data_IF_760419933138
#
_entry.id   IF_760419933138
#
_cell.length_a   1.000
_cell.length_b   1.000
_cell.length_c   1.000
_cell.angle_alpha   90.00
_cell.angle_beta   90.00
_cell.angle_gamma   90.00
#
_symmetry.space_group_name_H-M   'P 1'
#
loop_
_entity.id
_entity.type
_entity.pdbx_description
1 polymer ?
#
# COMPACT_ATOMS: atom_id res chain seq x y z
N UNK A 1 14.21 -0.27 2.65
CA UNK A 1 12.44 0.10 1.98
C UNK A 1 12.43 -0.77 0.63
N UNK A 2 12.83 -0.43 -0.41
CA UNK A 2 12.80 -0.97 -1.42
C UNK A 2 13.20 -2.14 -1.76
N UNK A 3 13.41 -3.00 -1.31
CA UNK A 3 13.58 -4.49 -1.50
C UNK A 3 12.14 -5.56 -0.88
N UNK A 4 11.86 -4.80 -0.09
CA UNK A 4 10.66 -5.15 0.38
C UNK A 4 9.29 -4.95 -0.05
N UNK A 5 9.55 -3.51 -0.77
CA UNK A 5 8.44 -2.41 -1.19
C UNK A 5 8.12 -3.85 -2.23
N UNK A 6 9.37 -3.68 -3.15
CA UNK A 6 8.90 -4.14 -4.64
C UNK A 6 8.93 -5.90 -4.38
N UNK A 7 9.62 -6.82 -3.67
CA UNK A 7 8.95 -7.97 -3.00
C UNK A 7 7.64 -8.26 -2.91
N UNK A 8 7.38 -7.82 -2.19
CA UNK A 8 5.87 -7.79 -1.67
C UNK A 8 4.91 -7.48 -2.81
N UNK A 9 5.27 -6.97 -4.03
CA UNK A 9 4.21 -6.47 -4.76
C UNK A 9 4.36 -7.63 -5.87
N UNK A 10 5.64 -8.26 -5.91
CA UNK A 10 5.80 -9.44 -6.92
C UNK A 10 5.18 -10.66 -6.60
N UNK A 11 5.67 -10.77 -4.99
CA UNK A 11 5.01 -11.82 -4.09
C UNK A 11 3.56 -11.68 -2.86
N UNK A 12 2.56 -11.94 -3.60
CA UNK A 12 1.47 -11.10 -3.25
C UNK A 12 1.01 -11.90 -2.23
N UNK A 13 1.34 -13.60 -2.40
CA UNK A 13 1.37 -14.70 -1.16
C UNK A 13 1.97 -14.33 0.37
N UNK A 14 2.54 -13.67 0.37
CA UNK A 14 3.20 -13.18 1.37
C UNK A 14 2.89 -11.86 2.26
N UNK A 15 1.35 -11.47 1.66
CA UNK A 15 0.60 -10.69 2.54
C UNK A 15 -0.77 -10.94 2.50
N UNK A 16 -1.75 -10.53 2.87
CA UNK A 16 -2.88 -11.06 3.36
C UNK A 16 -3.85 -9.68 3.15
N UNK A 17 -3.88 -8.55 3.67
CA UNK A 17 -4.43 -7.09 3.00
C UNK A 17 -4.20 -6.23 2.67
N UNK A 18 -3.09 -5.87 1.78
CA UNK A 18 -2.52 -5.19 1.10
C UNK A 18 -3.50 -4.19 0.25
N UNK A 19 -3.38 -2.94 0.66
CA UNK A 19 -4.31 -2.10 -0.41
C UNK A 19 -3.39 -1.72 -1.44
N UNK A 20 -2.77 -2.79 -1.86
CA UNK A 20 -2.39 -2.39 -3.36
C UNK A 20 -3.48 -3.37 -4.14
N UNK A 21 -4.15 -2.75 -5.31
CA UNK A 21 -4.75 -3.20 -6.62
C UNK A 21 -3.98 -4.54 -6.92
N UNK A 22 -5.20 -5.53 -7.01
CA UNK A 22 -4.89 -6.42 -7.25
C UNK A 22 -3.74 -6.99 -8.90
N UNK A 23 -4.60 -5.84 -9.86
CA UNK A 23 -3.39 -5.37 -11.04
C UNK A 23 -2.50 -4.88 -11.45
N UNK A 24 -2.03 -4.14 -10.29
CA UNK A 24 -0.95 -3.45 -10.20
C UNK A 24 0.13 -4.35 -9.65
N UNK A 25 0.43 -5.49 -9.67
CA UNK A 25 1.14 -6.22 -9.85
C UNK A 25 1.35 -6.54 -11.35
N UNK A 26 0.39 -6.72 -12.02
CA UNK A 26 0.89 -6.97 -13.57
C UNK A 26 1.17 -5.67 -14.12
N UNK A 27 0.60 -4.44 -13.79
CA UNK A 27 0.65 -3.46 -14.33
C UNK A 27 2.66 -2.86 -14.34
N UNK A 28 2.91 -3.64 -12.31
CA UNK A 28 4.40 -3.43 -12.18
C UNK A 28 5.41 -4.11 -13.42
N UNK A 29 4.91 -5.63 -13.54
CA UNK A 29 5.64 -6.13 -14.05
C UNK A 29 5.90 -6.08 -16.09
N UNK A 30 4.57 -5.28 -16.25
CA UNK A 30 4.65 -5.16 -17.93
C UNK A 30 5.33 -3.45 -17.68
N UNK A 31 5.33 -2.68 -16.39
CA UNK A 31 6.22 -1.20 -16.83
C UNK A 31 7.35 -1.66 -16.62
N UNK A 32 8.18 -2.92 -15.91
CA UNK A 32 9.52 -3.27 -15.82
C UNK A 32 9.98 -3.83 -17.08
N UNK A 33 8.87 -4.58 -17.78
CA UNK A 33 9.17 -5.36 -19.31
C UNK A 33 9.41 -4.24 -20.25
N UNK A 34 8.44 -3.43 -20.34
CA UNK A 34 8.20 -2.12 -21.17
C UNK A 34 9.57 -1.21 -21.04
N UNK A 35 9.92 -0.88 -20.22
CA UNK A 35 11.04 0.30 -19.72
C UNK A 35 12.43 -0.91 -20.46
N UNK A 36 12.45 -2.25 -19.90
CA UNK A 36 13.50 -2.97 -20.72
C UNK A 36 13.89 -3.22 -22.07
N UNK A 37 12.66 -2.49 -22.66
CA UNK A 37 12.38 -3.00 -24.04
C UNK A 37 12.76 -1.33 -24.40
N UNK A 38 12.27 -0.16 -23.79
CA UNK A 38 12.91 1.21 -24.48
C UNK A 38 13.98 1.27 -24.51
N UNK A 39 14.69 0.88 -23.13
CA UNK A 39 16.06 1.03 -22.87
C UNK A 39 17.17 0.35 -24.24
N UNK A 40 16.56 -1.12 -24.23
CA UNK A 40 16.99 -1.23 -26.05
C UNK A 40 16.68 -0.80 -27.32
N UNK A 41 15.58 0.00 -27.68
CA UNK A 41 15.12 0.92 -28.44
C UNK A 41 16.37 2.58 -28.77
N UNK A 42 16.24 2.70 -27.26
CA UNK A 42 16.99 4.17 -27.25
C UNK A 42 18.76 3.73 -27.37
N UNK A 43 19.13 2.53 -27.12
CA UNK A 43 20.30 2.34 -27.43
C UNK A 43 20.46 1.69 -29.46
N UNK A 44 19.82 1.17 -29.54
CA UNK A 44 19.56 1.27 -31.28
C UNK A 44 19.89 2.94 -31.94
N UNK A 45 18.88 3.31 -31.13
CA UNK A 45 18.46 5.07 -31.56
C UNK A 45 19.85 6.03 -31.19
N UNK A 46 20.19 5.80 -30.72
CA UNK A 46 21.26 7.05 -29.96
C UNK A 46 22.73 5.96 -29.37
N UNK A 47 23.61 5.32 -30.67
CA UNK A 47 24.78 4.54 -30.40
C UNK A 47 25.57 5.31 -29.21
N UNK A 48 25.97 6.88 -29.55
CA UNK A 48 26.31 6.90 -28.56
C UNK A 48 26.55 7.54 -26.83
N UNK A 49 24.91 6.78 -26.76
CA UNK A 49 24.71 6.66 -24.97
C UNK A 49 24.42 5.26 -24.84
N UNK A 50 25.31 4.14 -25.72
CA UNK A 50 25.00 2.91 -25.33
C UNK A 50 25.33 2.35 -24.04
N UNK A 51 26.56 3.25 -23.43
CA UNK A 51 27.59 2.70 -22.34
C UNK A 51 26.33 2.86 -21.68
N UNK A 52 26.01 4.20 -20.76
CA UNK A 52 24.74 4.67 -20.14
C UNK A 52 23.26 3.72 -19.81
N UNK A 53 22.97 3.54 -21.10
CA UNK A 53 21.84 2.51 -21.54
C UNK A 53 21.63 1.16 -20.91
N UNK A 54 23.33 0.94 -21.46
CA UNK A 54 23.33 -0.95 -21.28
C UNK A 54 23.29 -0.92 -19.89
N UNK A 55 24.08 0.04 -18.83
CA UNK A 55 24.48 0.10 -17.27
C UNK A 55 22.85 0.32 -16.73
N UNK A 56 21.70 1.24 -17.20
CA UNK A 56 20.61 1.26 -16.48
C UNK A 56 19.81 0.05 -16.74
N UNK A 57 20.12 -0.32 -18.18
CA UNK A 57 19.24 -1.85 -18.31
C UNK A 57 19.73 -3.29 -17.31
N UNK A 58 21.23 -3.06 -17.31
CA UNK A 58 21.95 -4.26 -16.05
C UNK A 58 21.41 -3.90 -14.52
N UNK A 59 21.38 -2.79 -14.31
CA UNK A 59 21.16 -1.95 -12.94
C UNK A 59 18.87 -2.62 -12.56
N UNK A 60 18.43 -2.52 -13.55
CA UNK A 60 17.15 -2.96 -13.53
C UNK A 60 16.83 -4.03 -13.40
N UNK A 61 17.20 -4.59 -14.51
CA UNK A 61 17.55 -6.39 -14.60
C UNK A 61 17.77 -7.08 -12.98
N UNK A 62 19.30 -6.48 -12.44
CA UNK A 62 19.44 -6.87 -11.11
C UNK A 62 18.66 -6.58 -9.75
N UNK A 63 18.20 -5.41 -10.13
CA UNK A 63 17.12 -5.16 -8.94
C UNK A 63 15.83 -5.82 -9.11
N UNK A 64 15.02 -6.16 -10.45
CA UNK A 64 14.37 -7.22 -10.46
C UNK A 64 14.44 -8.52 -10.03
N UNK A 65 15.60 -9.09 -10.35
CA UNK A 65 16.21 -10.55 -10.16
C UNK A 65 16.42 -10.53 -8.64
N UNK A 66 16.91 -9.67 -7.57
CA UNK A 66 16.76 -9.43 -6.62
C UNK A 66 15.81 -9.89 -5.89
N UNK A 67 14.28 -8.67 -6.13
CA UNK A 67 13.25 -8.71 -5.55
C UNK A 67 12.18 -9.81 -5.82
N UNK A 68 12.58 -10.24 -6.64
CA UNK A 68 11.76 -11.94 -7.23
C UNK A 68 12.13 -13.12 -6.53
N UNK A 69 13.80 -13.01 -5.84
CA UNK A 69 13.73 -14.11 -4.94
C UNK A 69 13.38 -14.03 -3.76
N UNK A 70 11.81 -15.21 -3.47
CA UNK A 70 11.42 -15.42 -2.51
C UNK A 70 11.86 -15.75 -1.36
N UNK A 71 12.99 -15.96 -1.40
CA UNK A 71 14.27 -16.38 -0.18
C UNK A 71 14.79 -15.88 0.37
N UNK A 72 15.42 -14.61 -0.35
CA UNK A 72 15.81 -13.49 -0.11
C UNK A 72 14.69 -12.87 0.60
N UNK A 73 13.73 -12.60 0.02
CA UNK A 73 12.74 -11.64 0.42
C UNK A 73 12.16 -12.37 1.93
N UNK A 74 11.92 -13.76 1.45
CA UNK A 74 11.47 -14.24 3.48
C UNK A 74 12.82 -13.73 4.22
N UNK A 75 13.85 -13.88 3.64
CA UNK A 75 14.87 -13.40 5.63
C UNK A 75 14.83 -11.62 5.54
N UNK A 76 14.96 -11.25 4.39
CA UNK A 76 14.51 -9.42 4.77
C UNK A 76 13.31 -9.61 5.87
N UNK A 77 12.11 -9.90 5.67
CA UNK A 77 10.89 -9.95 6.48
C UNK A 77 11.04 -10.68 7.91
N UNK A 78 11.83 -11.54 7.88
CA UNK A 78 12.73 -12.08 9.76
C UNK A 78 13.46 -11.18 9.95
N UNK A 79 14.22 -10.45 9.37
CA UNK A 79 15.11 -9.83 9.92
C UNK A 79 14.70 -8.19 10.40
N UNK A 80 13.62 -7.98 9.76
CA UNK A 80 12.28 -6.63 9.84
C UNK A 80 11.57 -7.36 11.28
N UNK A 81 11.37 -8.49 11.25
CA UNK A 81 10.82 -8.72 12.56
C UNK A 81 11.47 -8.77 13.68
N UNK A 82 12.75 -9.55 13.60
CA UNK A 82 14.08 -9.08 14.78
C UNK A 82 14.16 -7.34 15.01
N UNK A 83 14.12 -6.86 14.05
CA UNK A 83 13.75 -5.28 14.71
C UNK A 83 12.58 -4.94 15.27
N UNK A 84 11.98 -4.94 14.50
CA UNK A 84 10.15 -4.98 15.32
C UNK A 84 10.08 -4.92 16.76
N UNK A 85 10.37 -6.38 17.19
CA UNK A 85 10.81 -6.89 18.24
C UNK A 85 12.13 -6.03 19.09
N UNK A 86 12.71 -5.59 18.88
CA UNK A 86 13.64 -4.97 19.31
C UNK A 86 13.51 -3.14 19.84
N UNK A 87 11.99 -2.77 18.45
CA UNK A 87 11.41 -1.31 18.59
C UNK A 87 10.67 -1.78 20.23
N UNK A 88 9.61 -3.02 19.84
CA UNK A 88 9.13 -3.12 20.68
C UNK A 88 9.59 -3.34 22.48
N UNK A 89 10.42 -3.94 22.24
CA UNK A 89 11.07 -3.73 23.34
C UNK A 89 11.50 -2.56 23.92
N UNK A 90 12.18 -1.57 23.33
CA UNK A 90 12.48 -0.32 23.72
C UNK A 90 11.48 0.60 23.89
N UNK A 91 10.64 0.95 23.22
CA UNK A 91 8.82 1.08 24.05
C UNK A 91 8.22 0.63 25.02
N UNK A 92 8.07 -0.56 25.28
CA UNK A 92 7.95 -1.03 26.81
C UNK A 92 9.26 -0.46 28.21
N UNK A 93 10.37 -0.49 27.42
CA UNK A 93 11.63 0.41 28.49
C UNK A 93 11.31 1.99 28.91
N UNK A 94 10.79 2.74 27.39
CA UNK A 94 10.14 3.74 27.79
C UNK A 94 8.90 4.01 28.05
N UNK A 95 7.83 3.24 28.27
CA UNK A 95 6.98 3.14 29.21
C UNK A 95 7.09 3.29 30.74
N UNK A 96 7.99 2.03 31.46
CA UNK A 96 8.54 2.07 32.20
C UNK A 96 9.28 3.34 33.21
N UNK A 97 10.08 3.23 32.57
CA UNK A 97 10.90 4.81 32.58
C UNK A 97 10.13 5.79 33.05
N UNK A 98 9.29 6.19 32.01
CA UNK A 98 8.08 7.27 32.29
C UNK A 98 7.13 7.13 33.02
N UNK A 99 6.89 5.97 33.73
CA UNK A 99 5.74 5.88 34.39
C UNK A 99 5.53 6.89 35.30
N UNK A 100 3.88 7.37 35.52
CA UNK A 100 3.69 8.58 36.25
C UNK A 100 4.13 10.24 35.70
N UNK A 101 4.31 10.01 34.70
CA UNK A 101 4.75 11.36 34.24
C UNK A 101 3.80 11.72 33.17
N UNK A 102 3.43 13.09 32.93
CA UNK A 102 3.01 13.17 32.15
C UNK A 102 3.84 14.37 30.66
N UNK A 103 3.85 13.02 29.96
CA UNK A 103 4.37 13.34 28.61
C UNK A 103 4.73 12.19 27.73
N UNK A 104 4.21 12.28 26.18
CA UNK A 104 4.01 11.43 25.04
C UNK A 104 5.34 10.75 25.45
N UNK A 105 5.19 9.46 24.94
CA UNK A 105 5.85 8.19 24.73
C UNK A 105 6.13 8.21 23.50
N UNK A 106 7.72 8.42 22.98
CA UNK A 106 7.92 7.84 21.36
C UNK A 106 9.64 7.60 21.76
N UNK A 107 9.95 7.05 20.57
CA UNK A 107 11.01 5.55 20.63
C UNK A 107 12.16 6.07 21.24
N UNK A 108 12.66 7.77 21.26
CA UNK A 108 13.97 7.53 21.90
C UNK A 108 13.83 8.65 23.09
N UNK A 109 12.91 9.50 23.13
CA UNK A 109 12.89 10.64 24.25
C UNK A 109 11.17 10.78 24.60
N UNK A 110 10.70 11.84 25.22
CA UNK A 110 9.51 12.34 25.48
C UNK A 110 9.42 13.18 24.24
N UNK A 111 10.49 14.09 23.27
CA UNK A 111 9.86 14.42 22.57
C UNK A 111 9.74 13.54 21.13
N UNK A 112 9.14 14.36 19.66
CA UNK A 112 9.08 13.41 18.51
C UNK A 112 10.04 13.99 18.35
N UNK A 113 11.04 12.64 17.65
CA UNK A 113 12.20 13.13 16.87
C UNK A 113 12.37 12.55 15.55
N UNK A 114 13.25 12.48 14.82
CA UNK A 114 13.32 11.62 13.37
C UNK A 114 13.27 10.27 13.54
N UNK A 115 13.38 9.66 14.32
CA UNK A 115 13.64 8.36 14.67
C UNK A 115 12.08 7.87 14.55
N UNK A 116 11.47 8.48 15.14
CA UNK A 116 9.60 8.43 15.07
C UNK A 116 9.20 8.98 13.51
N UNK A 117 9.65 9.52 13.25
CA UNK A 117 8.85 10.14 11.94
C UNK A 117 9.50 8.63 10.69
N UNK A 118 11.17 7.86 11.12
CA UNK A 118 11.02 6.88 10.13
C UNK A 118 10.62 5.89 10.51
N UNK A 119 10.43 5.22 11.62
CA UNK A 119 9.59 4.60 12.09
C UNK A 119 7.96 4.65 11.94
N UNK A 120 7.55 5.86 11.78
CA UNK A 120 6.30 5.82 11.39
C UNK A 120 6.32 6.08 10.04
N UNK A 121 6.94 6.13 8.88
CA UNK A 121 6.82 5.97 7.42
C UNK A 121 7.15 4.26 7.49
N UNK A 122 8.07 3.83 8.02
CA UNK A 122 8.34 2.37 7.91
C UNK A 122 6.89 1.46 8.07
N UNK A 123 6.19 2.04 9.58
CA UNK A 123 5.43 1.01 9.77
C UNK A 123 3.44 1.05 8.76
N UNK A 124 3.88 3.00 8.25
CA UNK A 124 2.80 3.49 7.43
C UNK A 124 2.99 2.15 6.58
N UNK A 125 4.40 2.18 5.15
CA UNK A 125 4.59 0.86 4.39
C UNK A 125 3.80 0.02 4.55
N UNK A 126 4.53 -0.74 5.61
CA UNK A 126 4.52 -2.15 5.98
C UNK A 126 2.49 -2.29 6.14
N UNK A 127 1.82 -1.92 6.49
CA UNK A 127 0.80 -1.02 6.41
C UNK A 127 -0.21 -1.46 5.01
N UNK A 128 0.58 -0.69 4.22
CA UNK A 128 -0.21 -0.31 2.66
C UNK A 128 0.39 -1.77 2.15
N UNK A 129 1.47 -2.29 2.49
CA UNK A 129 1.56 -3.46 2.11
C UNK A 129 1.20 -5.00 2.55
N UNK A 130 0.30 -4.49 3.59
CA UNK A 130 -1.08 -5.79 3.84
C UNK A 130 0.37 -6.48 4.95
N UNK A 131 0.70 -6.27 5.57
CA UNK A 131 1.73 -6.40 6.93
C UNK A 131 1.52 -6.54 8.18
N UNK A 132 0.77 -5.68 8.24
CA UNK A 132 0.60 -4.69 9.70
C UNK A 132 -0.16 -6.21 10.39
N UNK A 133 -1.01 -6.84 9.97
CA UNK A 133 -1.84 -7.89 10.84
C UNK A 133 -0.96 -8.55 11.15
N UNK A 134 0.36 -9.31 10.95
CA UNK A 134 1.37 -10.25 11.04
C UNK A 134 2.18 -9.44 12.08
N UNK A 135 2.61 -8.19 11.70
CA UNK A 135 3.61 -7.64 12.86
C UNK A 135 3.23 -6.82 14.03
N UNK A 136 1.76 -6.67 13.80
CA UNK A 136 1.35 -5.77 15.57
C UNK A 136 0.30 -5.76 15.43
N UNK A 137 -0.79 -6.02 14.48
CA UNK A 137 -2.64 -5.77 14.68
C UNK A 137 -2.59 -7.21 15.32
N UNK A 138 -2.12 -8.27 15.65
CA UNK A 138 -2.39 -9.24 16.45
C UNK A 138 -2.29 -9.36 17.82
N UNK A 139 -1.89 -8.24 18.26
CA UNK A 139 -1.72 -8.37 19.58
C UNK A 139 -0.34 -8.53 20.06
N UNK A 140 0.75 -9.11 19.05
CA UNK A 140 2.26 -9.38 19.16
C UNK A 140 2.61 -8.17 19.75
N UNK A 141 2.75 -7.13 19.40
CA UNK A 141 3.62 -6.15 19.45
C UNK A 141 2.75 -4.79 20.23
N UNK A 142 1.87 -4.77 21.09
CA UNK A 142 1.25 -3.88 21.90
C UNK A 142 1.08 -2.31 21.78
N UNK A 143 2.77 -2.16 21.79
CA UNK A 143 2.77 -0.60 22.49
C UNK A 143 3.71 -0.53 20.80
N UNK A 144 3.82 -1.25 20.08
CA UNK A 144 4.40 -0.94 19.03
C UNK A 144 2.95 -0.09 18.14
N UNK A 145 1.87 -0.90 18.24
CA UNK A 145 0.79 -0.74 17.60
C UNK A 145 0.55 0.76 18.33
N UNK A 146 -0.29 0.53 19.57
CA UNK A 146 -0.41 1.83 20.07
C UNK A 146 0.79 3.31 19.65
N UNK A 147 2.18 3.36 19.46
CA UNK A 147 2.99 4.12 19.18
C UNK A 147 2.30 4.66 17.21
N UNK A 148 2.01 3.48 16.71
CA UNK A 148 1.64 3.77 15.49
C UNK A 148 0.91 4.52 15.52
N UNK A 149 -0.51 4.05 15.82
CA UNK A 149 -1.51 5.10 16.44
C UNK A 149 -1.27 6.52 16.85
N UNK A 150 -0.72 6.97 17.60
CA UNK A 150 -0.54 8.07 18.06
C UNK A 150 0.39 9.32 16.78
N UNK A 151 1.12 8.51 16.51
CA UNK A 151 2.07 9.02 14.80
C UNK A 151 0.84 9.02 14.00
N UNK A 152 0.24 8.26 13.66
CA UNK A 152 -1.26 8.71 12.28
C UNK A 152 -2.21 9.74 13.10
N UNK A 153 -2.15 9.99 14.42
CA UNK A 153 -2.97 11.49 14.79
C UNK A 153 -2.34 12.54 14.50
N UNK A 154 -0.90 12.69 14.45
CA UNK A 154 -0.19 13.89 14.26
C UNK A 154 -0.73 14.54 12.37
N UNK A 155 -0.61 16.10 12.88
CA UNK A 155 -1.36 16.80 11.69
C UNK A 155 -0.23 16.70 10.39
N UNK A 156 1.17 16.62 10.79
CA UNK A 156 1.97 16.52 9.77
C UNK A 156 1.82 15.05 9.04
N UNK A 157 1.88 13.91 9.90
CA UNK A 157 1.51 12.96 9.28
C UNK A 157 0.14 12.55 8.22
N UNK A 158 -0.83 12.95 8.95
CA UNK A 158 -2.42 13.43 8.30
C UNK A 158 -1.73 13.91 6.90
N UNK A 159 -1.57 15.40 7.06
CA UNK A 159 -1.62 16.28 6.07
C UNK A 159 -0.19 15.51 4.53
N UNK A 160 0.61 14.90 5.21
CA UNK A 160 1.49 13.74 3.84
C UNK A 160 0.77 12.81 3.95
N UNK A 161 -0.02 12.10 4.74
CA UNK A 161 -0.17 10.65 4.01
C UNK A 161 -1.67 10.41 3.55
N UNK A 162 -2.33 11.85 3.52
CA UNK A 162 -4.08 12.01 3.21
C UNK A 162 -3.94 12.37 1.73
N UNK A 163 -2.53 12.91 1.09
CA UNK A 163 -2.34 13.25 -0.04
C UNK A 163 -1.87 11.87 -0.98
N UNK A 164 -1.10 11.17 -0.02
CA UNK A 164 -0.29 9.65 -0.71
C UNK A 164 -0.76 9.17 -0.92
N UNK A 165 -2.41 8.34 -0.07
CA UNK A 165 -3.14 7.96 -0.40
C UNK A 165 -3.38 7.88 -2.12
N UNK A 166 -3.79 9.60 -1.94
CA UNK A 166 -4.31 9.69 -3.56
C UNK A 166 -3.23 9.94 -4.92
N UNK A 167 -1.59 9.89 -4.38
CA UNK A 167 -1.07 9.55 -5.37
C UNK A 167 -0.68 8.53 -5.91
N UNK A 168 -0.65 7.30 -4.82
CA UNK A 168 -0.70 6.09 -5.33
C UNK A 168 -1.89 5.38 -5.85
N UNK A 169 -3.12 5.80 -4.82
CA UNK A 169 -4.15 6.09 -5.70
C UNK A 169 -4.02 6.55 -7.66
N UNK A 170 -3.64 7.78 -7.64
CA UNK A 170 -3.38 8.25 -8.89
C UNK A 170 -2.96 7.98 -9.92
N UNK A 171 -1.61 6.90 -9.45
CA UNK A 171 -1.08 6.31 -10.26
C UNK A 171 -1.50 5.19 -10.71
N UNK A 172 -2.97 4.55 -10.19
CA UNK A 172 -3.29 3.11 -10.49
C UNK A 172 -4.70 3.31 -11.01
N UNK A 173 -5.61 4.60 -11.03
CA UNK A 173 -6.47 5.01 -10.62
C UNK A 173 -6.99 5.30 -12.42
N UNK A 174 -5.91 5.97 -12.80
CA UNK A 174 -6.28 6.11 -14.52
C UNK A 174 -6.53 5.29 -15.03
N UNK A 175 -5.53 4.35 -14.88
CA UNK A 175 -5.31 2.39 -15.00
C UNK A 175 -6.90 1.67 -15.26
N UNK A 176 -7.82 2.03 -13.31
CA UNK A 176 -8.73 1.68 -13.15
C UNK A 176 -9.99 1.77 -14.10
N UNK A 177 -10.02 3.20 -13.97
CA UNK A 177 -11.09 3.91 -14.68
C UNK A 177 -10.73 3.65 -16.37
N UNK A 178 -9.65 3.28 -16.65
CA UNK A 178 -9.54 3.02 -18.34
C UNK A 178 -9.87 1.26 -18.07
N UNK A 179 -9.62 0.63 -17.59
CA UNK A 179 -10.41 -0.70 -17.24
C UNK A 179 -11.89 -0.88 -16.81
N UNK A 180 -12.42 0.09 -16.11
CA UNK A 180 -14.04 0.39 -15.80
C UNK A 180 -14.59 0.70 -17.69
N UNK A 181 -13.68 1.46 -18.39
CA UNK A 181 -13.77 2.18 -19.33
C UNK A 181 -14.05 0.72 -20.83
N UNK A 182 -13.15 -0.21 -20.64
CA UNK A 182 -13.09 -1.40 -21.30
C UNK A 182 -14.14 -2.54 -21.10
N UNK A 183 -14.16 -2.25 -19.64
CA UNK A 183 -15.23 -3.48 -19.48
C UNK A 183 -16.55 -2.69 -18.64
N UNK A 184 -17.40 -2.29 -19.52
CA UNK A 184 -18.25 -1.66 -18.91
C UNK A 184 -18.98 -2.88 -17.78
N UNK A 185 -19.17 -2.41 -16.36
CA UNK A 185 -19.40 -3.22 -15.35
C UNK A 185 -21.25 -3.68 -15.66
N UNK A 186 -21.53 -4.60 -16.26
CA UNK A 186 -22.79 -5.08 -16.47
C UNK A 186 -23.99 -4.97 -15.89
N UNK A 187 -23.46 -4.55 -14.36
CA UNK A 187 -24.29 -3.95 -13.24
C UNK A 187 -25.04 -2.38 -13.66
N UNK A 188 -24.39 -1.52 -14.51
CA UNK A 188 -25.49 -0.76 -14.66
C UNK A 188 -26.84 -1.04 -15.28
N UNK A 189 -26.67 -2.10 -16.19
CA UNK A 189 -27.99 -2.07 -16.85
C UNK A 189 -28.89 -3.14 -15.91
N UNK A 190 -28.18 -3.72 -15.08
CA UNK A 190 -29.31 -4.85 -14.07
C UNK A 190 -29.89 -3.82 -12.61
N UNK A 191 -29.05 -2.57 -12.51
CA UNK A 191 -29.39 -1.73 -11.20
C UNK A 191 -30.61 -0.96 -11.98
N UNK A 192 -30.58 -0.56 -12.99
CA UNK A 192 -31.51 0.22 -13.84
C UNK A 192 -33.07 -0.39 -14.20
N UNK A 193 -32.77 -1.56 -14.48
CA UNK A 193 -33.47 -2.82 -14.38
C UNK A 193 -34.36 -2.66 -13.49
N UNK A 194 -33.75 -2.79 -12.42
CA UNK A 194 -34.38 -3.50 -10.81
C UNK A 194 -35.12 -1.75 -10.23
N UNK A 195 -34.53 -0.90 -10.68
CA UNK A 195 -35.49 0.40 -10.28
C UNK A 195 -36.42 1.00 -10.92
N UNK A 196 -36.29 0.58 -12.43
CA UNK A 196 -37.70 0.78 -12.99
C UNK A 196 -39.01 0.24 -13.07
N UNK A 197 -38.33 -1.25 -12.41
CA UNK A 197 -39.72 -2.72 -11.66
C UNK A 197 -39.98 -2.26 -10.47
N UNK A 198 -39.13 -1.74 -9.60
CA UNK A 198 -39.48 -1.47 -8.26
C UNK A 198 -40.68 -0.62 -8.49
N UNK A 199 -40.36 0.52 -9.30
CA UNK A 199 -40.56 1.74 -9.40
C UNK A 199 -42.06 2.03 -10.20
N UNK A 200 -42.09 1.00 -11.23
CA UNK A 200 -43.58 0.49 -12.17
C UNK A 200 -44.46 -0.20 -10.86
N UNK A 201 -43.86 -0.89 -9.95
CA UNK A 201 -44.94 -2.06 -9.29
C UNK A 201 -45.45 -0.62 -8.00
N UNK A 202 -44.65 0.50 -7.42
CA UNK A 202 -44.72 1.18 -6.37
C UNK A 202 -46.19 2.03 -6.63
N UNK A 203 -46.14 2.08 -8.46
CA UNK A 203 -46.65 3.37 -9.00
C UNK A 203 -48.19 2.91 -9.09
N UNK A 204 -48.20 1.22 -9.44
CA UNK A 204 -48.93 1.22 -9.71
C UNK A 204 -50.16 0.56 -8.70
N UNK A 205 -49.10 -0.04 -7.26
CA UNK A 205 -49.97 0.23 -6.08
C UNK A 205 -50.51 1.22 -5.46
N UNK A 206 -50.12 2.30 -5.86
CA UNK A 206 -50.54 3.48 -4.88
C UNK A 206 -51.35 4.35 -5.59
N UNK A 207 -51.60 3.71 -7.49
CA UNK A 207 -52.99 4.62 -8.57
C UNK A 207 -54.02 3.40 -8.09
N UNK A 208 -53.98 2.12 -7.27
CA UNK A 208 -55.19 1.20 -7.61
C UNK A 208 -55.65 1.35 -5.68
N UNK A 209 -54.30 1.91 -5.02
CA UNK A 209 -54.99 1.78 -3.72
C UNK A 209 -55.69 3.41 -3.36
N UNK A 210 -55.63 4.41 -4.69
CA UNK A 210 -56.16 5.89 -4.85
C UNK A 210 -57.46 5.28 -5.22
N UNK A 211 -57.67 4.48 -6.35
CA UNK A 211 -59.34 4.08 -7.34
C UNK A 211 -59.84 3.43 -6.42
N UNK A 212 -59.55 2.68 -5.48
CA UNK A 212 -60.24 1.74 -5.23
C UNK A 212 -60.64 1.07 -3.28
N UNK A 213 -59.67 2.73 -2.68
CA UNK A 213 -60.42 3.10 -1.34
C UNK A 213 -60.60 4.15 -1.07
#
# INVERSE_FOLDING_TARGET
MDAYTHGCILHPELTADSMIPKYATEEIRRHLTNAATELMKLDHEEPQLTEPYLSKQKKLMAKILDHDNVNYLKKILGELAMVLDQVEAELEKRKIEYQGQKCELWLCAPEFTLADVCLGALLHRLKFLGLSKKYWEDGSRANLQSFFVRVQKRYAFRKVLGDIHTTLLSAVLPNAFRMVKKKPPSFFGASFLMGSLGGMGYFAYWYLKKKYM
#
